data_IF_127040996323
#
_entry.id   IF_127040996323
#
_cell.length_a   1.000
_cell.length_b   1.000
_cell.length_c   1.000
_cell.angle_alpha   90.00
_cell.angle_beta   90.00
_cell.angle_gamma   90.00
#
_symmetry.space_group_name_H-M   'P 1'
#
loop_
_entity.id
_entity.type
_entity.pdbx_description
1 polymer ?
#
# COMPACT_ATOMS: atom_id res chain seq x y z
N UNK A 1 -4.94 9.69 -39.71
CA UNK A 1 -4.15 8.55 -38.84
C UNK A 1 -4.76 9.08 -37.66
N UNK A 2 -5.65 8.01 -37.19
CA UNK A 2 -5.91 8.57 -35.34
C UNK A 2 -4.39 8.55 -34.33
N UNK A 3 -4.17 8.85 -33.94
CA UNK A 3 -2.93 8.21 -32.80
C UNK A 3 -3.64 7.61 -32.31
N UNK A 4 -3.37 6.32 -32.73
CA UNK A 4 -3.81 5.83 -31.33
C UNK A 4 -2.84 5.79 -30.34
N UNK A 5 -3.25 6.19 -29.08
CA UNK A 5 -3.16 6.73 -28.06
C UNK A 5 -2.77 5.22 -26.97
N UNK A 6 -1.41 5.28 -26.88
CA UNK A 6 -1.06 4.26 -26.30
C UNK A 6 -1.45 3.87 -24.62
N UNK A 7 -2.83 3.21 -24.82
CA UNK A 7 -2.85 2.95 -23.38
C UNK A 7 -2.42 1.77 -22.39
N UNK A 8 -1.91 2.45 -21.65
CA UNK A 8 -0.36 1.30 -20.69
C UNK A 8 -1.35 1.54 -18.90
N UNK A 9 -1.38 -0.26 -19.07
CA UNK A 9 -1.61 -0.29 -17.55
C UNK A 9 -0.29 -0.19 -16.70
N UNK A 10 -0.43 0.70 -15.75
CA UNK A 10 0.76 0.53 -14.15
C UNK A 10 0.08 0.78 -13.42
N UNK A 11 1.17 0.62 -12.07
CA UNK A 11 0.67 1.05 -10.59
C UNK A 11 -0.38 2.60 -10.60
N UNK A 12 0.38 3.77 -11.33
CA UNK A 12 -0.54 5.05 -11.21
C UNK A 12 -2.02 4.98 -12.19
N UNK A 13 -1.93 4.60 -13.17
CA UNK A 13 -3.11 3.82 -13.93
C UNK A 13 -4.16 3.38 -12.94
N UNK A 14 -3.50 2.22 -12.73
CA UNK A 14 -4.43 1.20 -11.88
C UNK A 14 -4.75 1.84 -10.58
N UNK A 15 -3.86 2.48 -9.91
CA UNK A 15 -4.47 3.43 -8.28
C UNK A 15 -5.70 4.59 -9.69
N UNK A 16 -5.44 5.46 -10.60
CA UNK A 16 -6.20 6.31 -10.82
C UNK A 16 -7.61 5.90 -11.46
N UNK A 17 -7.58 4.42 -11.84
CA UNK A 17 -8.87 3.93 -11.93
C UNK A 17 -9.49 3.76 -10.70
N UNK A 18 -9.08 3.38 -9.94
CA UNK A 18 -9.24 2.32 -8.18
C UNK A 18 -10.01 3.93 -7.77
N UNK A 19 -9.73 4.94 -8.12
CA UNK A 19 -10.51 6.53 -7.52
C UNK A 19 -11.56 6.73 -7.90
N UNK A 20 -11.73 6.35 -9.14
CA UNK A 20 -13.31 6.27 -9.46
C UNK A 20 -14.52 5.79 -8.72
N UNK A 21 -14.12 4.61 -8.49
CA UNK A 21 -14.63 3.51 -7.80
C UNK A 21 -14.63 3.83 -5.98
N UNK A 22 -13.71 4.72 -5.62
CA UNK A 22 -13.62 4.97 -4.03
C UNK A 22 -14.94 5.55 -3.58
N UNK A 23 -15.38 5.27 -2.25
CA UNK A 23 -16.79 5.19 -1.77
C UNK A 23 -16.22 6.90 -1.78
N UNK A 24 -17.71 7.68 -1.16
CA UNK A 24 -18.07 9.00 -1.45
C UNK A 24 -17.42 9.50 -0.10
N UNK A 25 -16.59 10.51 -0.22
CA UNK A 25 -16.07 11.53 0.63
C UNK A 25 -17.73 12.28 1.17
N UNK A 26 -16.58 12.03 2.99
CA UNK A 26 -17.69 13.12 4.00
C UNK A 26 -17.54 14.77 2.80
N UNK A 27 -18.67 15.43 3.30
CA UNK A 27 -18.94 16.63 2.92
C UNK A 27 -17.72 17.57 3.44
N UNK A 28 -17.44 18.94 2.83
CA UNK A 28 -16.40 20.19 2.91
C UNK A 28 -16.38 20.12 5.37
N UNK A 29 -18.33 20.20 4.96
CA UNK A 29 -19.01 20.49 6.30
C UNK A 29 -18.40 19.59 7.57
N UNK A 30 -18.34 18.39 7.17
CA UNK A 30 -17.53 16.98 8.06
C UNK A 30 -16.74 17.44 8.46
N UNK A 31 -15.39 17.99 7.53
CA UNK A 31 -14.17 18.22 7.87
C UNK A 31 -13.42 19.62 8.65
N UNK A 32 -14.65 19.83 9.09
CA UNK A 32 -14.35 21.62 9.56
C UNK A 32 -14.86 20.97 11.41
N UNK A 33 -15.39 19.68 11.61
CA UNK A 33 -15.73 19.07 12.78
C UNK A 33 -14.20 18.11 13.63
N UNK A 34 -12.94 18.24 12.57
CA UNK A 34 -11.48 17.12 12.62
C UNK A 34 -12.10 15.87 12.27
N UNK A 35 -13.52 15.47 11.68
CA UNK A 35 -13.51 13.94 11.59
C UNK A 35 -12.69 13.75 9.25
N UNK A 36 -11.64 13.10 10.05
CA UNK A 36 -11.07 12.50 8.64
C UNK A 36 -12.08 11.32 8.17
N UNK A 37 -12.58 11.39 6.98
CA UNK A 37 -13.06 10.28 6.46
C UNK A 37 -12.40 9.14 6.09
N UNK A 38 -11.05 8.74 5.97
CA UNK A 38 -10.26 8.19 5.55
C UNK A 38 -9.93 7.77 3.84
N UNK A 39 -10.54 8.61 3.17
CA UNK A 39 -10.64 8.31 2.02
C UNK A 39 -10.21 9.28 1.12
N UNK A 40 -8.99 10.02 1.64
CA UNK A 40 -8.33 10.93 0.46
C UNK A 40 -7.48 10.56 -0.31
N UNK A 41 -6.79 10.71 -1.35
CA UNK A 41 -5.75 9.44 -2.38
C UNK A 41 -5.19 9.43 -1.58
N UNK A 42 -4.05 9.82 -0.53
CA UNK A 42 -2.93 9.60 0.36
C UNK A 42 -3.54 8.18 1.17
N UNK A 43 -4.62 7.98 2.07
CA UNK A 43 -5.14 7.16 2.73
C UNK A 43 -5.94 6.28 1.78
N UNK A 44 -6.19 5.83 0.69
CA UNK A 44 -6.38 4.89 -0.11
C UNK A 44 -4.82 4.25 -0.25
N UNK A 45 -4.15 5.08 -1.19
CA UNK A 45 -2.54 4.63 -1.83
C UNK A 45 -1.42 3.74 -0.71
N UNK A 46 -2.30 4.18 1.02
CA UNK A 46 -1.84 3.48 2.26
C UNK A 46 -2.41 2.38 1.80
N UNK A 47 -3.98 2.51 2.20
CA UNK A 47 -4.44 1.15 2.46
C UNK A 47 -4.37 -0.04 1.19
N UNK A 48 -3.53 0.56 -0.17
CA UNK A 48 -2.94 -0.28 -1.28
C UNK A 48 -2.21 -0.91 -0.97
N UNK A 49 -1.06 -0.20 0.00
CA UNK A 49 0.20 -0.78 0.58
C UNK A 49 0.39 -1.33 1.62
N UNK A 50 -0.82 -1.69 2.49
CA UNK A 50 -1.18 -2.35 3.27
C UNK A 50 -1.45 -3.89 2.44
N UNK A 51 -1.72 -3.89 1.29
CA UNK A 51 -2.56 -4.96 0.22
C UNK A 51 -0.57 -5.82 0.49
N UNK A 52 0.68 -5.25 0.06
CA UNK A 52 1.60 -5.59 -0.32
C UNK A 52 2.60 -6.07 1.01
N UNK A 53 2.56 -5.16 2.19
CA UNK A 53 3.12 -4.87 3.19
C UNK A 53 1.95 -4.38 4.79
N UNK A 54 1.90 -5.69 4.93
CA UNK A 54 0.71 -5.83 5.68
C UNK A 54 0.86 -5.27 7.23
N UNK A 55 2.48 -5.01 7.70
CA UNK A 55 3.10 -4.01 8.86
C UNK A 55 3.33 -2.58 7.93
N UNK A 56 2.87 -2.33 6.94
CA UNK A 56 2.96 -0.90 6.64
C UNK A 56 2.55 0.59 7.58
N UNK A 57 3.76 0.84 7.93
CA UNK A 57 3.39 1.73 9.35
C UNK A 57 2.59 3.20 8.52
N UNK A 58 1.84 3.60 9.37
CA UNK A 58 0.99 4.66 8.54
C UNK A 58 1.94 5.76 9.19
N UNK A 59 2.18 6.86 8.05
CA UNK A 59 2.72 7.87 8.03
C UNK A 59 2.48 8.67 9.42
N UNK A 60 3.69 9.81 9.87
CA UNK A 60 2.97 10.41 11.11
C UNK A 60 2.52 11.65 10.43
N UNK A 61 1.67 12.41 11.09
CA UNK A 61 0.99 13.65 10.30
C UNK A 61 1.63 14.43 10.07
N UNK A 62 2.90 15.03 10.61
CA UNK A 62 4.48 15.57 10.52
C UNK A 62 4.57 15.47 9.10
N UNK A 63 4.67 14.02 8.24
CA UNK A 63 4.89 13.42 7.04
C UNK A 63 3.91 13.75 5.92
N UNK A 64 2.96 13.93 6.15
CA UNK A 64 1.56 13.88 5.66
C UNK A 64 1.84 14.68 4.10
N UNK A 65 2.45 15.78 4.02
CA UNK A 65 2.99 17.05 3.05
C UNK A 65 3.25 16.14 2.36
N UNK A 66 4.57 15.00 2.71
CA UNK A 66 5.61 14.53 1.67
C UNK A 66 4.97 13.20 1.07
N UNK A 67 4.12 12.37 1.98
CA UNK A 67 2.81 11.62 1.52
C UNK A 67 2.41 12.32 0.59
N UNK A 68 1.99 13.12 0.55
CA UNK A 68 0.96 13.79 -0.77
C UNK A 68 1.46 13.97 -1.28
N UNK A 69 2.76 14.31 -1.85
CA UNK A 69 3.52 14.81 -2.79
C UNK A 69 4.07 13.00 -3.56
N UNK A 70 4.48 12.58 -2.84
CA UNK A 70 4.49 11.25 -2.99
C UNK A 70 3.17 10.14 -4.07
N UNK A 71 2.24 10.40 -3.54
CA UNK A 71 0.87 9.65 -4.04
C UNK A 71 0.63 10.81 -5.51
N UNK A 72 0.73 11.55 -5.23
CA UNK A 72 0.43 12.76 -6.54
C UNK A 72 1.55 12.45 -7.35
N UNK A 73 2.56 11.74 -7.26
CA UNK A 73 3.47 11.22 -8.50
C UNK A 73 3.46 9.80 -8.54
N UNK A 74 2.92 9.27 -7.73
CA UNK A 74 2.70 7.93 -8.36
C UNK A 74 1.26 7.82 -8.78
N UNK A 75 0.13 8.54 -8.58
CA UNK A 75 -0.75 8.32 -9.49
C UNK A 75 -0.52 8.99 -11.01
N UNK A 76 0.51 9.75 -11.82
CA UNK A 76 0.76 10.67 -12.58
C UNK A 76 1.60 9.95 -12.96
N UNK A 77 2.20 8.70 -12.47
CA UNK A 77 3.29 7.82 -13.24
C UNK A 77 4.67 8.27 -12.77
N UNK A 78 5.24 9.52 -12.23
CA UNK A 78 6.35 9.84 -12.54
C UNK A 78 7.05 8.98 -11.82
N UNK A 79 6.84 7.92 -10.93
CA UNK A 79 8.01 7.11 -9.66
C UNK A 79 7.27 6.00 -9.35
N UNK A 80 7.24 4.92 -9.01
CA UNK A 80 6.92 3.68 -8.63
C UNK A 80 6.65 3.91 -6.89
N UNK A 81 6.24 5.20 -6.45
CA UNK A 81 5.56 5.71 -4.87
C UNK A 81 6.96 6.57 -3.95
N UNK A 82 8.24 6.37 -4.50
CA UNK A 82 9.07 7.45 -4.11
C UNK A 82 9.62 6.86 -3.02
N UNK A 83 10.16 6.90 -2.14
CA UNK A 83 10.97 6.54 -0.82
C UNK A 83 9.94 5.94 0.47
N UNK A 84 8.69 6.17 0.11
CA UNK A 84 8.05 5.95 1.24
C UNK A 84 6.80 5.01 1.05
N UNK A 85 6.59 4.57 -0.52
CA UNK A 85 5.21 3.36 -0.43
C UNK A 85 6.32 2.43 -0.78
N UNK A 86 5.69 1.06 -0.98
CA UNK A 86 6.68 -0.30 -1.12
C UNK A 86 6.72 -0.58 -2.93
N UNK A 87 5.69 0.41 -3.27
CA UNK A 87 5.67 0.03 -4.70
C UNK A 87 6.68 -0.46 -5.63
N UNK A 88 8.38 0.37 -5.01
CA UNK A 88 9.40 0.17 -6.05
C UNK A 88 10.35 -0.70 -5.12
N UNK A 89 10.39 -1.31 -3.51
CA UNK A 89 10.87 -1.30 -2.98
C UNK A 89 11.10 -3.07 -3.17
N UNK A 90 12.30 -3.57 -3.82
CA UNK A 90 12.81 -5.13 -4.71
C UNK A 90 12.37 -6.32 -3.19
N UNK A 91 12.36 -5.75 -1.94
CA UNK A 91 12.27 -7.09 -1.36
C UNK A 91 10.82 -7.22 -0.58
N UNK A 92 9.93 -5.67 -0.48
CA UNK A 92 8.08 -5.87 -0.63
C UNK A 92 7.76 -6.30 -1.76
N UNK A 93 8.23 -6.31 -3.18
CA UNK A 93 8.05 -6.87 -3.98
C UNK A 93 7.92 -8.41 -4.47
N UNK A 94 9.21 -9.03 -3.60
CA UNK A 94 10.03 -10.01 -3.63
C UNK A 94 8.88 -11.30 -2.76
N UNK A 95 8.58 -10.75 -1.46
CA UNK A 95 7.95 -11.12 -0.37
C UNK A 95 5.92 -10.88 -0.61
N UNK A 96 5.47 -10.11 -1.56
CA UNK A 96 4.21 -10.05 -1.99
C UNK A 96 4.32 -11.21 -3.52
N UNK A 97 5.07 -11.32 -4.64
CA UNK A 97 5.37 -12.18 -4.98
C UNK A 97 5.44 -13.77 -4.36
N UNK A 98 5.94 -13.66 -3.44
CA UNK A 98 5.88 -15.27 -3.14
C UNK A 98 4.64 -15.32 -2.31
N UNK A 99 4.41 -14.36 -1.76
CA UNK A 99 2.60 -14.40 -0.95
C UNK A 99 1.75 -14.97 -1.81
N UNK A 100 1.50 -14.63 -3.13
CA UNK A 100 0.79 -14.36 -3.72
C UNK A 100 0.93 -16.08 -4.12
N UNK A 101 1.70 -16.48 -4.62
CA UNK A 101 2.15 -17.91 -5.04
C UNK A 101 2.23 -18.79 -4.76
N UNK A 102 2.60 -18.53 -3.00
CA UNK A 102 2.30 -19.91 -2.06
C UNK A 102 1.10 -19.65 -1.09
N UNK A 103 0.93 -18.49 -0.87
CA UNK A 103 -0.09 -18.19 0.41
C UNK A 103 -1.61 -17.30 -0.51
N UNK A 104 -1.62 -17.41 -1.47
CA UNK A 104 -2.38 -16.68 -2.27
C UNK A 104 -3.89 -15.91 -1.57
N UNK A 105 -4.40 -16.86 -0.43
CA UNK A 105 -5.55 -16.51 0.14
C UNK A 105 -5.00 -15.34 1.66
N UNK A 106 -3.60 -15.31 1.65
CA UNK A 106 -3.45 -14.58 2.62
C UNK A 106 -3.50 -12.98 2.10
N UNK A 107 -2.82 -13.05 0.73
CA UNK A 107 -2.72 -11.93 -0.08
C UNK A 107 -4.66 -11.32 -0.52
N UNK A 108 -5.23 -12.43 -0.64
CA UNK A 108 -6.86 -11.83 -0.76
C UNK A 108 -7.30 -11.76 0.45
N UNK A 109 -7.29 -11.92 1.59
CA UNK A 109 -8.26 -11.40 2.42
C UNK A 109 -7.43 -9.81 2.78
N UNK A 110 -6.45 -9.44 2.46
CA UNK A 110 -6.11 -8.20 2.52
C UNK A 110 -6.45 -7.29 1.22
N UNK A 111 -6.92 -8.15 0.13
CA UNK A 111 -7.77 -7.12 -0.73
C UNK A 111 -9.00 -7.40 -0.41
N UNK A 112 -9.51 -8.28 0.45
CA UNK A 112 -10.99 -7.83 0.68
C UNK A 112 -11.15 -6.86 1.97
N UNK A 113 -9.98 -6.76 2.52
CA UNK A 113 -9.97 -5.90 3.17
C UNK A 113 -10.45 -4.63 2.87
N UNK A 114 -8.98 -4.67 1.79
CA UNK A 114 -9.08 -3.15 1.11
C UNK A 114 -10.24 -2.38 0.35
N UNK A 115 -10.91 -3.40 -0.41
CA UNK A 115 -12.18 -3.02 -1.21
C UNK A 115 -13.67 -2.73 0.11
N UNK A 116 -13.32 -3.18 1.01
CA UNK A 116 -14.33 -3.47 2.10
C UNK A 116 -14.48 -2.09 2.71
N UNK A 117 -12.92 -1.19 3.11
CA UNK A 117 -12.56 -0.35 3.34
C UNK A 117 -12.60 0.79 2.59
N UNK A 118 -11.86 1.23 1.15
CA UNK A 118 -12.21 1.88 0.50
C UNK A 118 -13.18 1.82 -0.62
N UNK A 119 -13.57 1.06 -1.18
CA UNK A 119 -14.20 0.85 -2.69
C UNK A 119 -15.67 0.91 -2.62
N UNK A 120 -16.50 1.39 -3.50
CA UNK A 120 -17.89 0.99 -3.69
C UNK A 120 -18.67 -0.21 -4.15
N UNK A 121 -19.11 -1.03 -3.38
CA UNK A 121 -18.98 -2.44 -3.89
C UNK A 121 -20.61 -2.54 -3.72
N UNK A 122 -21.00 -3.20 -4.74
CA UNK A 122 -22.88 -4.03 -4.37
C UNK A 122 -23.53 -2.54 -4.68
N UNK A 123 -23.72 -1.55 -4.58
CA UNK A 123 -24.59 -0.28 -4.73
C UNK A 123 -25.44 -0.78 -6.38
N UNK A 124 -25.95 0.38 -5.91
CA UNK A 124 -27.28 0.40 -7.61
C UNK A 124 -26.20 1.46 -8.43
N UNK A 125 -25.36 1.79 -7.74
CA UNK A 125 -24.45 2.91 -9.49
C UNK A 125 -23.65 1.85 -10.21
N UNK A 126 -23.11 0.46 -9.77
CA UNK A 126 -23.14 -0.49 -10.50
C UNK A 126 -21.40 0.28 -10.85
N UNK A 127 -20.49 0.79 -9.58
CA UNK A 127 -19.13 1.37 -10.10
C UNK A 127 -18.09 0.31 -10.28
N UNK A 128 -18.10 -0.75 -9.26
CA UNK A 128 -17.12 -2.24 -8.94
C UNK A 128 -17.33 -2.86 -10.21
N UNK A 129 -18.88 -2.59 -11.26
CA UNK A 129 -18.93 -3.39 -12.75
C UNK A 129 -18.16 -2.15 -14.11
N UNK A 130 -18.17 -1.32 -13.72
CA UNK A 130 -17.46 0.37 -14.22
C UNK A 130 -15.99 -0.21 -14.19
N UNK A 131 -15.21 -0.27 -12.59
CA UNK A 131 -14.09 -0.22 -12.54
C UNK A 131 -13.50 -1.60 -13.20
N UNK A 132 -14.40 -2.85 -13.22
CA UNK A 132 -13.98 -4.06 -13.82
C UNK A 132 -14.15 -4.06 -14.95
N UNK A 133 -14.81 -3.16 -16.30
CA UNK A 133 -15.04 -2.58 -17.13
C UNK A 133 -14.07 -1.97 -18.25
N UNK A 134 -13.68 -1.17 -17.32
CA UNK A 134 -12.25 -0.44 -17.51
C UNK A 134 -10.91 -0.65 -17.04
N UNK A 135 -10.81 -1.77 -16.72
CA UNK A 135 -9.64 -2.26 -16.35
C UNK A 135 -9.59 -3.36 -17.16
N UNK A 136 -10.48 -4.18 -18.06
CA UNK A 136 -10.61 -4.93 -18.69
C UNK A 136 -10.20 -4.62 -20.69
N UNK A 137 -11.09 -3.13 -20.42
CA UNK A 137 -10.44 -2.61 -21.51
C UNK A 137 -9.12 -1.94 -21.70
N UNK A 138 -8.72 -1.25 -20.91
CA UNK A 138 -7.39 -0.98 -20.69
C UNK A 138 -6.45 -2.11 -21.10
N UNK A 139 -6.87 -3.13 -20.44
CA UNK A 139 -5.60 -4.41 -20.43
C UNK A 139 -6.30 -4.84 -22.30
N UNK A 140 -7.08 -4.61 -22.37
CA UNK A 140 -7.11 -5.03 -23.84
C UNK A 140 -6.54 -4.01 -25.22
N UNK A 141 -6.51 -2.61 -24.95
CA UNK A 141 -6.02 -1.55 -25.47
C UNK A 141 -4.66 -1.21 -25.16
N UNK A 142 -3.81 -2.21 -24.44
CA UNK A 142 -2.31 -2.03 -23.76
C UNK A 142 -1.44 -3.23 -24.70
N UNK A 143 -0.67 -2.63 -25.71
CA UNK A 143 -0.70 -3.49 -26.81
C UNK A 143 0.84 -4.11 -26.43
N UNK A 144 1.31 -3.37 -25.13
CA UNK A 144 2.76 -3.84 -24.66
C UNK A 144 2.55 -5.08 -23.57
N UNK A 145 1.48 -5.58 -23.41
CA UNK A 145 0.65 -7.12 -22.53
C UNK A 145 1.03 -7.77 -23.59
N UNK A 146 1.33 -8.96 -23.60
CA UNK A 146 1.43 -10.24 -24.35
C UNK A 146 0.30 -10.70 -23.93
N UNK A 147 -0.48 -11.74 -25.46
CA UNK A 147 -1.65 -12.01 -25.14
C UNK A 147 -2.00 -12.99 -24.17
N UNK A 148 -0.94 -13.87 -23.88
CA UNK A 148 -0.18 -15.07 -22.99
C UNK A 148 0.02 -14.76 -21.35
N UNK A 149 -0.32 -13.14 -21.37
CA UNK A 149 0.37 -12.50 -19.85
C UNK A 149 -0.83 -12.85 -18.62
N UNK A 150 0.13 -13.94 -17.91
CA UNK A 150 -0.76 -13.91 -16.31
C UNK A 150 -1.25 -13.45 -15.48
N UNK A 151 -2.26 -13.50 -15.34
CA UNK A 151 -2.66 -12.35 -14.05
C UNK A 151 -3.67 -13.41 -12.89
N UNK A 152 -2.83 -13.26 -11.60
CA UNK A 152 -3.10 -14.37 -10.43
C UNK A 152 -4.91 -13.87 -9.93
N UNK A 153 -5.96 -13.95 -10.94
CA UNK A 153 -7.33 -13.37 -10.73
C UNK A 153 -8.46 -14.42 -11.03
N UNK A 154 -7.86 -15.59 -10.51
CA UNK A 154 -8.70 -16.83 -10.03
C UNK A 154 -8.85 -17.33 -8.36
N UNK A 155 -9.73 -17.83 -8.46
CA UNK A 155 -10.42 -17.84 -6.19
C UNK A 155 -9.06 -18.69 -6.06
N UNK A 156 -8.90 -19.63 -6.84
CA UNK A 156 -7.67 -20.47 -6.12
C UNK A 156 -6.25 -19.99 -6.45
N UNK A 157 -5.80 -19.04 -7.01
CA UNK A 157 -5.04 -17.96 -7.28
C UNK A 157 -4.02 -19.20 -8.16
N UNK A 158 -4.81 -19.68 -9.52
CA UNK A 158 -4.09 -19.43 -10.62
C UNK A 158 -4.64 -18.08 -11.55
N UNK A 159 -3.15 -18.29 -12.52
CA UNK A 159 -3.61 -17.08 -13.34
C UNK A 159 -4.62 -17.41 -14.69
N UNK A 160 -5.01 -15.88 -14.93
CA UNK A 160 -6.09 -15.66 -15.74
C UNK A 160 -4.97 -15.02 -16.61
N UNK A 161 -4.93 -15.34 -18.45
CA UNK A 161 -4.36 -15.00 -19.40
C UNK A 161 -4.68 -13.75 -20.15
N UNK A 162 -4.21 -12.49 -20.27
CA UNK A 162 -4.50 -11.71 -21.14
C UNK A 162 -5.91 -11.98 -21.83
N UNK A 163 -5.81 -12.89 -22.93
CA UNK A 163 -6.48 -13.15 -23.99
C UNK A 163 -7.81 -13.98 -23.40
N UNK A 164 -7.89 -14.58 -21.79
CA UNK A 164 -8.92 -15.37 -21.50
C UNK A 164 -9.80 -14.14 -20.76
N UNK A 165 -9.09 -12.84 -20.66
CA UNK A 165 -9.66 -11.79 -19.31
C UNK A 165 -10.59 -11.41 -20.36
N UNK A 166 -9.87 -11.32 -21.66
CA UNK A 166 -10.86 -10.04 -22.89
C UNK A 166 -12.27 -11.21 -23.08
N UNK A 167 -11.67 -12.45 -23.15
CA UNK A 167 -12.98 -13.21 -23.58
C UNK A 167 -14.05 -13.57 -22.29
N UNK A 168 -13.73 -13.46 -21.00
CA UNK A 168 -14.42 -13.85 -20.00
C UNK A 168 -15.75 -12.74 -20.03
N UNK A 169 -16.50 -13.00 -19.31
CA UNK A 169 -18.02 -12.35 -18.95
C UNK A 169 -18.18 -12.49 -17.33
N UNK A 170 -17.33 -13.55 -16.64
CA UNK A 170 -17.36 -13.37 -14.80
C UNK A 170 -16.49 -13.36 -14.09
N UNK A 171 -16.06 -12.52 -13.37
CA UNK A 171 -14.74 -11.82 -12.13
C UNK A 171 -15.42 -11.87 -11.09
N UNK A 172 -14.60 -12.41 -10.23
CA UNK A 172 -15.14 -12.37 -8.47
C UNK A 172 -13.74 -10.73 -8.27
N UNK A 173 -14.24 -10.18 -8.40
CA UNK A 173 -14.27 -8.42 -8.31
C UNK A 173 -12.57 -8.46 -7.18
N UNK A 174 -12.50 -9.13 -5.94
CA UNK A 174 -11.29 -8.63 -5.51
C UNK A 174 -10.00 -9.69 -5.95
N UNK A 175 -10.39 -10.99 -6.35
CA UNK A 175 -9.71 -11.56 -6.95
C UNK A 175 -8.92 -11.30 -8.57
N UNK A 176 -9.80 -10.67 -8.92
CA UNK A 176 -9.25 -9.49 -10.24
C UNK A 176 -8.46 -8.25 -9.92
N UNK A 177 -8.95 -7.73 -8.90
CA UNK A 177 -8.30 -6.28 -8.47
C UNK A 177 -6.84 -6.87 -8.22
N UNK A 178 -6.66 -7.88 -7.42
CA UNK A 178 -5.32 -8.55 -6.88
C UNK A 178 -4.67 -8.87 -8.05
N UNK A 179 -5.00 -9.59 -8.45
CA UNK A 179 -4.46 -9.77 -10.17
C UNK A 179 -3.51 -8.70 -10.76
N UNK A 180 -4.52 -7.99 -10.87
CA UNK A 180 -3.89 -6.59 -11.33
C UNK A 180 -3.10 -5.90 -10.89
N UNK A 181 -3.27 -5.61 -9.77
CA UNK A 181 -2.51 -4.87 -8.58
C UNK A 181 -0.83 -5.48 -8.63
N UNK A 182 -0.70 -7.36 -9.00
CA UNK A 182 0.11 -7.73 -9.08
C UNK A 182 0.91 -7.67 -9.48
N UNK A 183 0.13 -7.68 -11.10
CA UNK A 183 0.90 -7.39 -12.42
C UNK A 183 1.37 -5.98 -12.72
N UNK A 184 0.83 -5.31 -12.42
CA UNK A 184 1.20 -3.76 -11.83
C UNK A 184 2.60 -3.42 -11.45
N UNK A 185 2.59 -3.78 -10.01
CA UNK A 185 3.69 -3.79 -9.14
C UNK A 185 5.13 -4.40 -9.57
N UNK A 186 4.58 -5.50 -9.95
CA UNK A 186 5.74 -6.53 -10.76
C UNK A 186 6.35 -6.19 -11.98
N UNK A 187 5.70 -5.47 -12.99
CA UNK A 187 5.97 -5.60 -14.25
C UNK A 187 7.42 -4.84 -14.06
N UNK A 188 8.45 -4.87 -15.14
CA UNK A 188 9.94 -4.46 -15.20
C UNK A 188 9.99 -3.01 -15.99
N UNK A 189 9.12 -2.50 -16.93
CA UNK A 189 8.87 -0.92 -17.40
C UNK A 189 9.16 0.17 -15.84
N UNK A 190 9.81 0.99 -16.62
CA UNK A 190 9.65 2.56 -15.69
C UNK A 190 8.37 2.77 -15.00
N UNK A 191 8.29 3.45 -13.93
CA UNK A 191 7.20 4.03 -14.34
C UNK A 191 6.06 4.95 -14.64
N UNK A 192 7.11 5.47 -15.39
CA UNK A 192 6.42 6.99 -16.96
C UNK A 192 5.82 6.43 -17.82
N UNK A 193 5.64 4.88 -17.87
CA UNK A 193 5.10 3.87 -19.07
C UNK A 193 3.59 4.26 -18.70
N UNK A 194 2.79 4.77 -18.02
CA UNK A 194 1.85 5.09 -18.05
C UNK A 194 1.14 6.73 -17.91
N UNK A 195 2.38 7.36 -18.37
CA UNK A 195 2.30 8.90 -17.82
C UNK A 195 1.65 9.45 -19.49
N UNK A 196 1.11 9.04 -20.22
CA UNK A 196 0.56 9.61 -21.72
C UNK A 196 -0.81 8.71 -21.58
N UNK A 197 -0.88 8.11 -21.13
CA UNK A 197 -2.48 7.12 -20.55
C UNK A 197 -3.12 8.28 -19.55
N UNK A 198 -2.25 8.52 -18.26
CA UNK A 198 -2.38 9.52 -17.06
C UNK A 198 -2.89 10.89 -18.03
N UNK A 199 -1.89 10.66 -18.72
CA UNK A 199 -1.87 12.86 -19.32
C UNK A 199 -3.37 12.49 -19.91
N UNK A 200 -3.66 11.71 -20.50
CA UNK A 200 -4.74 11.54 -21.63
C UNK A 200 -6.18 11.52 -20.45
N UNK A 201 -6.31 10.62 -19.87
CA UNK A 201 -7.09 10.10 -18.62
C UNK A 201 -7.06 11.89 -18.26
N UNK A 202 -6.43 12.50 -16.93
CA UNK A 202 -6.41 13.89 -16.25
C UNK A 202 -5.81 14.34 -16.99
N UNK A 203 -6.47 15.36 -17.82
CA UNK A 203 -5.70 16.53 -18.73
C UNK A 203 -4.89 17.69 -17.93
N UNK A 204 -4.38 18.26 -18.12
CA UNK A 204 -3.21 18.87 -16.90
C UNK A 204 -4.85 20.24 -16.87
N UNK A 205 -4.50 20.74 -16.08
CA UNK A 205 -5.39 22.36 -15.67
C UNK A 205 -4.70 23.47 -15.01
N UNK A 206 -4.32 24.51 -15.74
CA UNK A 206 -3.45 25.70 -14.89
C UNK A 206 -3.59 25.89 -13.32
N UNK A 207 -2.51 24.87 -12.96
CA UNK A 207 -2.55 24.73 -11.20
C UNK A 207 -3.63 24.43 -10.34
N UNK A 208 -4.86 23.69 -11.46
CA UNK A 208 -6.06 23.18 -10.64
C UNK A 208 -5.66 21.51 -10.70
N UNK A 209 -7.09 20.71 -9.58
CA UNK A 209 -6.25 19.16 -10.09
C UNK A 209 -6.80 19.03 -10.98
N UNK A 210 -6.18 17.80 -11.50
CA UNK A 210 -6.40 17.21 -12.93
C UNK A 210 -7.62 15.89 -12.47
N UNK A 211 -8.79 16.30 -12.94
CA UNK A 211 -9.68 15.68 -12.47
C UNK A 211 -9.57 14.42 -13.56
N UNK A 212 -10.39 13.29 -13.40
CA UNK A 212 -10.38 11.74 -14.36
C UNK A 212 -11.78 12.41 -15.36
N UNK A 213 -11.16 12.49 -17.07
CA UNK A 213 -12.25 12.59 -17.90
C UNK A 213 -12.33 11.24 -18.92
N UNK A 214 -11.55 10.30 -18.56
CA UNK A 214 -11.64 9.05 -19.46
C UNK A 214 -12.99 8.32 -19.41
N UNK A 215 -12.59 7.50 -20.51
CA UNK A 215 -14.16 6.83 -21.01
C UNK A 215 -13.62 5.42 -21.03
N UNK A 216 -12.52 4.73 -20.38
CA UNK A 216 -12.64 3.17 -20.15
C UNK A 216 -13.45 2.55 -19.62
N UNK A 217 -13.73 1.23 -20.93
CA UNK A 217 -14.79 0.81 -20.38
C UNK A 217 -16.77 1.21 -20.13
N UNK A 218 -16.50 2.45 -20.84
CA UNK A 218 -17.94 3.01 -21.11
C UNK A 218 -18.61 2.17 -22.64
N UNK A 219 -17.15 2.12 -23.55
CA UNK A 219 -17.62 1.12 -25.05
C UNK A 219 -17.93 -0.53 -24.74
N UNK A 220 -17.35 -1.30 -23.72
CA UNK A 220 -17.33 -2.24 -23.29
C UNK A 220 -18.91 -2.78 -23.48
N UNK A 221 -18.54 -3.45 -24.47
CA UNK A 221 -20.13 -4.37 -25.35
C UNK A 221 -20.75 -5.54 -24.52
N UNK A 222 -19.88 -6.01 -23.74
CA UNK A 222 -20.20 -7.46 -23.10
C UNK A 222 -20.74 -7.08 -21.97
N UNK A 223 -21.62 -7.96 -21.56
CA UNK A 223 -21.59 -7.60 -20.32
C UNK A 223 -21.27 -8.39 -19.23
N UNK A 224 -20.71 -8.35 -17.92
CA UNK A 224 -19.76 -8.34 -17.12
C UNK A 224 -20.59 -8.94 -15.59
N UNK A 225 -20.54 -10.25 -15.40
CA UNK A 225 -21.11 -10.61 -14.04
C UNK A 225 -20.50 -11.14 -13.39
N UNK A 226 -20.43 -10.16 -12.25
CA UNK A 226 -19.26 -10.38 -10.84
C UNK A 226 -20.04 -10.91 -9.37
N UNK A 227 -19.06 -11.70 -9.24
CA UNK A 227 -19.40 -12.08 -7.83
C UNK A 227 -18.10 -11.93 -7.16
N UNK A 228 -18.21 -11.92 -5.62
CA UNK A 228 -17.55 -11.17 -4.41
C UNK A 228 -16.74 -12.77 -3.49
N UNK A 229 -15.34 -12.39 -3.22
CA UNK A 229 -14.58 -12.65 -2.36
C UNK A 229 -15.48 -12.95 -0.91
N UNK A 230 -15.42 -13.50 0.10
CA UNK A 230 -15.59 -13.38 1.36
C UNK A 230 -14.34 -13.55 1.97
N UNK A 231 -13.97 -12.69 3.36
CA UNK A 231 -13.04 -12.98 4.07
C UNK A 231 -12.92 -14.18 4.43
N UNK A 232 -12.10 -15.29 4.30
CA UNK A 232 -11.78 -16.50 4.52
C UNK A 232 -10.95 -17.17 5.68
N UNK A 233 -11.36 -17.36 7.45
CA UNK A 233 -10.63 -17.54 8.23
C UNK A 233 -9.40 -18.36 7.95
N UNK A 234 -8.07 -18.09 7.76
CA UNK A 234 -6.68 -18.66 7.60
C UNK A 234 -6.89 -19.60 8.33
N UNK A 235 -6.40 -21.01 7.55
CA UNK A 235 -6.14 -21.74 8.86
C UNK A 235 -5.37 -21.50 9.66
N UNK A 236 -4.50 -20.89 11.34
CA UNK A 236 -3.34 -20.93 11.55
C UNK A 236 -2.63 -22.31 11.40
N UNK A 237 -1.51 -22.45 10.29
CA UNK A 237 -0.47 -23.71 10.73
C UNK A 237 0.28 -22.64 11.62
N UNK A 238 0.28 -23.31 13.04
CA UNK A 238 0.95 -23.10 13.80
C UNK A 238 2.33 -23.67 13.32
N UNK A 239 3.29 -22.33 13.41
CA UNK A 239 4.73 -23.07 13.21
C UNK A 239 5.14 -23.80 13.91
N UNK A 240 5.55 -25.02 13.01
CA UNK A 240 6.28 -26.52 13.75
C UNK A 240 7.51 -25.65 14.77
N UNK A 241 7.06 -25.52 16.21
CA UNK A 241 8.85 -25.59 16.90
C UNK A 241 9.54 -26.70 16.85
N UNK A 242 10.67 -25.94 15.94
CA UNK A 242 11.62 -26.77 15.56
C UNK A 242 12.38 -26.53 17.24
N UNK A 243 12.82 -27.61 18.01
CA UNK A 243 13.18 -27.61 19.19
C UNK A 243 14.94 -27.53 18.70
N UNK A 244 15.11 -26.14 19.06
CA UNK A 244 16.98 -26.25 18.86
C UNK A 244 17.20 -26.90 19.87
N UNK A 245 17.72 -27.91 19.55
CA UNK A 245 18.95 -28.85 20.91
C UNK A 245 20.24 -27.91 20.59
N UNK A 246 20.26 -26.75 22.11
CA UNK A 246 21.56 -26.52 22.17
C UNK A 246 22.30 -27.34 22.58
N UNK A 247 23.66 -27.17 21.77
CA UNK A 247 24.58 -28.09 22.21
C UNK A 247 25.47 -27.51 23.52
N UNK A 248 25.72 -28.12 24.42
CA UNK A 248 26.69 -27.61 25.68
C UNK A 248 27.66 -26.96 25.54
N UNK A 249 28.33 -25.97 25.11
CA UNK A 249 29.38 -25.55 25.06
C UNK A 249 29.72 -24.78 26.55
N UNK A 250 30.40 -25.21 27.12
CA UNK A 250 31.24 -25.08 29.04
C UNK A 250 31.73 -23.97 29.11
N UNK A 251 31.34 -22.59 28.79
CA UNK A 251 32.47 -21.58 28.99
C UNK A 251 32.75 -20.90 30.84
N UNK A 252 34.07 -21.50 30.64
CA UNK A 252 34.65 -21.35 32.28
C UNK A 252 34.73 -19.30 32.29
N UNK A 253 34.33 -19.08 33.23
CA UNK A 253 33.97 -18.03 34.30
C UNK A 253 34.82 -18.25 35.34
N UNK A 254 36.14 -17.20 35.41
CA UNK A 254 36.54 -17.17 36.66
C UNK A 254 35.89 -16.10 37.54
N UNK A 255 35.07 -17.04 39.11
CA UNK A 255 34.69 -15.67 39.80
C UNK A 255 35.59 -14.93 40.05
N UNK A 256 35.55 -13.58 39.85
CA UNK A 256 35.64 -12.48 41.26
C UNK A 256 34.43 -12.24 42.43
N UNK A 257 34.73 -12.81 43.91
CA UNK A 257 33.96 -12.34 44.89
C UNK A 257 34.01 -11.16 45.34
N UNK A 258 33.71 -10.37 45.21
CA UNK A 258 32.97 -9.27 46.66
C UNK A 258 32.03 -9.03 46.98
N UNK A 259 31.42 -9.32 48.31
CA UNK A 259 30.10 -9.01 49.09
C UNK A 259 30.58 -7.75 49.65
N UNK A 260 29.62 -6.93 49.54
CA UNK A 260 28.92 -6.22 50.81
C UNK A 260 27.76 -5.47 50.62
N UNK A 261 26.81 -5.92 51.52
CA UNK A 261 25.38 -5.70 51.97
C UNK A 261 24.95 -4.32 51.72
N UNK A 262 23.71 -3.84 51.20
CA UNK A 262 22.85 -2.64 51.99
C UNK A 262 22.62 -1.40 51.40
N UNK A 263 21.07 -1.45 51.78
CA UNK A 263 19.92 -0.02 51.25
C UNK A 263 19.53 0.21 50.24
N UNK A 264 18.37 -0.05 50.30
CA UNK A 264 17.15 0.33 49.03
C UNK A 264 16.90 2.12 48.87
N UNK A 265 17.77 2.86 47.86
CA UNK A 265 17.14 4.10 47.99
C UNK A 265 16.88 3.96 46.43
N UNK A 266 15.84 4.27 46.04
CA UNK A 266 15.26 4.72 44.55
C UNK A 266 16.41 5.91 44.03
N UNK A 267 16.80 5.76 43.23
CA UNK A 267 17.00 6.96 42.28
C UNK A 267 16.43 6.76 41.37
N UNK A 268 16.69 8.21 40.98
CA UNK A 268 15.46 8.70 39.65
C UNK A 268 16.16 8.30 38.49
N UNK A 269 15.17 7.37 37.55
CA UNK A 269 15.92 6.93 36.38
C UNK A 269 17.28 8.23 35.33
N UNK A 270 17.76 7.73 35.27
CA UNK A 270 18.79 8.31 34.76
C UNK A 270 18.77 8.06 33.24
N UNK A 271 18.12 8.91 32.10
CA UNK A 271 18.09 8.86 30.65
C UNK A 271 19.08 9.39 30.08
N UNK A 272 19.68 7.83 29.90
CA UNK A 272 20.88 8.56 28.82
C UNK A 272 20.79 8.42 27.50
N UNK A 273 21.68 9.29 26.90
CA UNK A 273 21.59 9.19 25.36
C UNK A 273 23.04 8.44 24.57
N UNK A 274 22.93 7.90 23.53
CA UNK A 274 23.91 7.66 23.18
C UNK A 274 23.84 7.73 21.94
N UNK A 275 24.72 8.54 21.29
CA UNK A 275 24.88 8.68 19.81
C UNK A 275 25.81 8.39 19.34
N UNK A 276 26.37 7.61 18.37
CA UNK A 276 27.40 6.69 17.11
C UNK A 276 27.30 7.86 15.98
N UNK A 277 28.57 8.48 15.61
CA UNK A 277 28.93 9.02 15.15
C UNK A 277 29.89 8.46 14.36
N UNK A 278 30.28 7.95 12.72
CA UNK A 278 30.99 7.73 12.13
C UNK A 278 31.73 9.00 11.07
N UNK A 279 32.52 9.16 11.12
CA UNK A 279 33.35 10.19 10.27
C UNK A 279 34.16 11.17 10.33
N UNK A 280 35.17 11.68 10.02
CA UNK A 280 36.15 12.58 10.41
C UNK A 280 35.72 14.40 10.23
N UNK A 281 36.20 15.37 11.11
CA UNK A 281 35.33 16.56 11.58
C UNK A 281 34.04 16.60 12.17
N UNK A 282 33.77 16.07 12.92
CA UNK A 282 32.70 16.02 14.19
C UNK A 282 33.02 17.24 14.84
N UNK A 283 31.74 17.97 15.24
CA UNK A 283 32.24 18.85 16.36
C UNK A 283 30.51 18.90 17.14
N UNK A 284 30.50 18.99 18.27
CA UNK A 284 29.45 18.68 19.63
C UNK A 284 29.44 20.03 20.07
N UNK A 285 28.02 21.08 19.93
CA UNK A 285 28.01 21.42 20.76
C UNK A 285 26.53 21.48 21.31
N UNK A 286 26.52 21.14 22.49
CA UNK A 286 25.43 20.26 23.81
C UNK A 286 24.98 22.43 24.53
N UNK A 287 23.84 22.31 23.98
CA UNK A 287 23.15 23.34 24.52
C UNK A 287 21.52 23.22 24.87
N UNK A 288 21.11 23.28 25.64
CA UNK A 288 19.95 23.06 26.60
C UNK A 288 19.59 24.00 27.49
N UNK A 289 18.41 24.82 26.78
CA UNK A 289 17.74 25.69 27.47
C UNK A 289 17.16 25.59 28.52
N UNK A 290 16.24 24.44 28.35
CA UNK A 290 15.00 24.19 29.14
C UNK A 290 14.16 23.02 29.07
N UNK A 291 14.82 21.58 30.23
CA UNK A 291 13.84 20.59 30.04
C UNK A 291 12.78 20.77 30.75
N UNK A 292 11.24 20.49 29.86
CA UNK A 292 10.30 20.15 30.68
C UNK A 292 10.36 18.20 30.40
N UNK A 293 9.98 18.08 31.99
CA UNK A 293 9.26 16.57 32.31
C UNK A 293 7.75 16.78 33.16
N UNK A 294 7.38 16.35 31.81
CA UNK A 294 5.61 15.66 32.43
C UNK A 294 5.74 14.86 32.81
N UNK A 295 5.83 14.38 34.07
CA UNK A 295 5.67 13.86 34.62
C UNK A 295 4.83 13.88 36.36
N UNK A 296 3.59 13.71 35.87
CA UNK A 296 2.57 14.09 36.93
C UNK A 296 2.34 15.35 38.37
N UNK A 297 1.82 16.34 37.55
CA UNK A 297 1.22 17.74 39.04
C UNK A 297 0.36 17.83 38.11
N UNK A 298 -0.74 18.21 39.20
CA UNK A 298 -2.06 19.29 39.22
C UNK A 298 -1.34 20.52 39.05
N UNK A 299 -2.47 21.37 38.20
CA UNK A 299 -2.45 22.82 38.18
C UNK A 299 -3.23 22.94 39.07
N UNK A 300 -2.40 23.94 40.41
CA UNK A 300 -3.10 24.86 41.15
C UNK A 300 -2.30 26.07 41.13
N UNK A 301 -2.30 27.16 41.26
CA UNK A 301 -2.16 28.25 42.01
C UNK A 301 -1.74 29.46 41.23
N UNK A 302 -2.61 30.36 41.20
CA UNK A 302 -2.57 31.80 41.16
C UNK A 302 -2.73 32.82 39.94
#
# INVERSE_FOLDING_TARGET
>A
MTNRENIRLCGGTFFTLLLEDRKPRAGVREHYAGEKDGLSEPEVLIGLSKVLVPDFQEPLESMMTTIKGNTSEYKSCKNKGGTYFPFGNKVALTAFDKCIKENYRVALNRMIEFCDEFLHVKDSTKKDERLVKALIDTIDKDDSIESNQLFYALQDGMGMSKADIIKSQSFCFQTFLLGILHFCVMRTDPATIGKETFDFWCPPKNRAPRTYVGTMGEDWKKEVKLTYAEEIEAERKDPEIVEIIEADQEQTYEEQQSDVEGQDIKEAPQMNFTFNVTGNNNSFYNHVDTVNNYYGGKKDGK
#
